data_IF_733516027036
#
_entry.id   IF_733516027036
#
_cell.length_a   1.000
_cell.length_b   1.000
_cell.length_c   1.000
_cell.angle_alpha   90.00
_cell.angle_beta   90.00
_cell.angle_gamma   90.00
#
_symmetry.space_group_name_H-M   'P 1'
#
loop_
_entity.id
_entity.type
_entity.pdbx_description
1 polymer ?
#
# COMPACT_ATOMS: atom_id res chain seq x y z
N UNK A 1 -29.48 15.55 15.81
CA UNK A 1 -28.90 14.74 15.87
C UNK A 1 -28.02 14.47 14.56
N UNK A 2 -26.98 14.85 14.66
CA UNK A 2 -26.42 14.45 13.12
C UNK A 2 -26.17 13.14 12.98
N UNK A 3 -26.68 12.16 12.05
CA UNK A 3 -26.80 10.79 11.57
C UNK A 3 -25.25 11.03 11.77
N UNK A 4 -24.49 9.73 12.31
CA UNK A 4 -22.48 9.60 11.80
C UNK A 4 -22.84 9.74 10.59
N UNK A 5 -21.66 10.69 9.90
CA UNK A 5 -21.50 10.19 8.43
C UNK A 5 -20.97 8.86 8.19
N UNK A 6 -21.67 8.48 7.40
CA UNK A 6 -21.48 6.77 7.13
C UNK A 6 -19.60 6.30 6.49
N UNK A 7 -19.20 5.78 6.97
CA UNK A 7 -17.83 5.67 6.79
C UNK A 7 -17.65 5.01 5.02
N UNK A 8 -16.83 5.79 4.77
CA UNK A 8 -16.70 5.28 2.88
C UNK A 8 -16.45 4.37 2.52
N UNK A 9 -17.11 3.15 2.18
CA UNK A 9 -17.11 1.72 1.67
C UNK A 9 -16.62 1.79 0.04
N UNK A 10 -15.49 1.10 -0.14
CA UNK A 10 -15.28 0.61 -1.70
C UNK A 10 -16.61 -0.91 -2.05
N UNK A 11 -17.07 -0.39 -2.93
CA UNK A 11 -17.55 -1.23 -3.73
C UNK A 11 -16.58 -2.06 -4.86
N UNK A 12 -16.61 -3.22 -4.79
CA UNK A 12 -15.22 -4.31 -5.39
C UNK A 12 -16.06 -5.90 -5.34
N UNK A 13 -15.41 -6.43 -6.22
CA UNK A 13 -15.69 -7.34 -6.70
C UNK A 13 -15.18 -8.51 -5.65
N UNK A 14 -15.45 -8.66 -4.41
CA UNK A 14 -15.68 -9.58 -3.59
C UNK A 14 -16.32 -10.77 -3.63
N UNK A 15 -16.34 -12.34 -2.71
CA UNK A 15 -17.71 -12.81 -2.72
C UNK A 15 -18.83 -12.36 -2.09
N UNK A 16 -20.24 -12.70 -2.41
CA UNK A 16 -20.90 -12.21 -1.39
C UNK A 16 -21.16 -12.51 0.11
N UNK A 17 -20.68 -14.07 0.07
CA UNK A 17 -20.75 -14.34 1.64
C UNK A 17 -19.50 -13.49 2.21
N UNK A 18 -18.53 -12.50 1.67
CA UNK A 18 -17.46 -11.97 2.33
C UNK A 18 -17.99 -10.24 2.60
N UNK A 19 -19.45 -9.79 2.03
CA UNK A 19 -19.57 -8.86 1.98
C UNK A 19 -19.59 -8.20 3.44
N UNK A 20 -20.47 -8.76 4.37
CA UNK A 20 -20.33 -7.72 5.93
C UNK A 20 -19.05 -8.36 6.78
N UNK A 21 -18.11 -8.93 6.33
CA UNK A 21 -16.84 -9.37 6.78
C UNK A 21 -15.96 -8.20 5.80
N UNK A 22 -15.94 -8.32 4.83
CA UNK A 22 -15.42 -6.66 4.32
C UNK A 22 -15.96 -5.38 5.04
N UNK A 23 -17.04 -5.29 5.34
CA UNK A 23 -17.15 -3.87 5.59
C UNK A 23 -17.21 -3.66 7.41
N UNK A 24 -17.20 -4.94 7.91
CA UNK A 24 -16.54 -5.16 9.47
C UNK A 24 -14.79 -4.82 9.45
N UNK A 25 -14.18 -5.03 8.19
CA UNK A 25 -12.86 -4.75 8.23
C UNK A 25 -12.50 -3.50 7.66
N UNK A 26 -13.09 -3.21 7.01
CA UNK A 26 -13.05 -1.27 6.23
C UNK A 26 -13.36 -0.42 7.54
N UNK A 27 -14.53 -0.60 8.30
CA UNK A 27 -14.75 -0.10 9.54
C UNK A 27 -13.12 -0.17 10.39
N UNK A 28 -12.73 -1.18 10.87
CA UNK A 28 -11.46 -1.97 11.61
C UNK A 28 -10.76 -1.23 11.01
N UNK A 29 -9.97 -0.89 9.96
CA UNK A 29 -8.93 -0.15 9.48
C UNK A 29 -9.31 1.43 9.20
N UNK A 30 -10.61 1.83 9.09
CA UNK A 30 -10.51 3.06 9.24
C UNK A 30 -10.37 3.65 10.74
N UNK A 31 -10.82 3.25 11.58
CA UNK A 31 -10.48 3.07 13.25
C UNK A 31 -9.12 2.89 13.76
N UNK A 32 -8.05 2.23 12.95
CA UNK A 32 -6.91 2.04 13.55
C UNK A 32 -6.17 2.63 12.52
N UNK A 33 -6.63 3.45 11.45
CA UNK A 33 -5.67 4.43 10.75
C UNK A 33 -5.97 5.86 11.29
N UNK A 34 -7.12 5.75 12.23
CA UNK A 34 -7.90 7.23 12.72
C UNK A 34 -6.43 7.33 13.85
N UNK A 35 -5.90 6.02 14.82
CA UNK A 35 -5.47 6.78 15.92
C UNK A 35 -4.04 7.72 15.76
N UNK A 36 -3.55 8.17 17.34
CA UNK A 36 -2.52 9.13 17.58
C UNK A 36 -1.23 7.91 16.72
N UNK A 37 -0.71 9.11 15.76
CA UNK A 37 0.63 8.09 15.03
C UNK A 37 1.01 8.45 13.88
N UNK A 38 -0.67 8.09 13.21
CA UNK A 38 -0.54 7.65 11.96
C UNK A 38 -0.56 9.28 11.50
N UNK A 39 0.47 9.43 10.58
CA UNK A 39 0.60 10.58 10.01
C UNK A 39 -0.09 10.61 8.16
N UNK A 40 -0.62 11.68 7.52
CA UNK A 40 -1.44 12.05 6.33
C UNK A 40 -0.66 11.14 4.79
N UNK A 41 0.76 10.71 5.30
CA UNK A 41 1.31 9.86 4.33
C UNK A 41 0.75 8.66 3.97
N UNK A 42 0.40 8.12 5.55
CA UNK A 42 -0.26 6.51 5.64
C UNK A 42 -1.52 6.61 6.33
N UNK A 43 -2.45 7.29 5.99
CA UNK A 43 -3.99 7.49 6.64
C UNK A 43 -4.78 6.59 5.52
N UNK A 44 -5.82 6.39 6.11
CA UNK A 44 -7.15 5.82 5.70
C UNK A 44 -7.36 6.07 3.95
N UNK A 45 -6.97 7.18 3.50
CA UNK A 45 -6.86 7.43 1.79
C UNK A 45 -6.01 6.91 0.85
N UNK A 46 -4.99 6.87 1.30
CA UNK A 46 -3.70 5.72 1.13
C UNK A 46 -4.53 4.63 0.96
N UNK A 47 -5.07 4.13 2.20
CA UNK A 47 -6.00 2.64 1.94
C UNK A 47 -6.43 2.38 0.90
N UNK A 48 -7.69 3.39 0.81
CA UNK A 48 -8.97 3.38 -0.39
C UNK A 48 -8.15 4.02 -2.06
N UNK A 49 -6.87 4.34 -1.87
CA UNK A 49 -6.32 4.55 -3.35
C UNK A 49 -5.70 3.07 -3.77
N UNK A 50 -4.88 2.63 -2.62
CA UNK A 50 -4.19 1.10 -2.79
C UNK A 50 -5.66 0.01 -3.76
N UNK A 51 -6.75 -0.07 -2.66
CA UNK A 51 -8.01 -0.99 -3.03
C UNK A 51 -8.22 -0.35 -4.43
N UNK A 52 -8.20 1.02 -4.26
CA UNK A 52 -8.63 1.13 -6.35
C UNK A 52 -7.66 1.14 -7.09
N UNK A 53 -6.27 1.17 -6.84
CA UNK A 53 -5.55 0.80 -7.95
C UNK A 53 -5.07 -0.86 -7.88
N UNK A 54 -6.37 -1.67 -7.04
CA UNK A 54 -5.73 -3.14 -6.87
C UNK A 54 -7.22 -3.73 -7.71
N UNK A 55 -7.99 -2.73 -7.81
CA UNK A 55 -9.51 -3.06 -8.45
C UNK A 55 -8.88 -2.61 -9.97
N UNK A 56 -8.20 -1.60 -10.84
CA UNK A 56 -8.07 -1.51 -11.64
C UNK A 56 -6.89 -2.65 -12.26
N UNK A 57 -5.72 -2.69 -11.37
CA UNK A 57 -5.20 -3.93 -11.68
C UNK A 57 -5.92 -5.46 -12.56
N UNK A 58 -6.83 -5.81 -11.32
CA UNK A 58 -7.50 -6.77 -11.32
C UNK A 58 -8.19 -6.60 -12.61
N UNK A 59 -8.96 -5.97 -12.71
CA UNK A 59 -10.12 -5.67 -14.04
C UNK A 59 -9.39 -5.33 -15.43
N UNK A 60 -7.80 -5.05 -15.44
CA UNK A 60 -7.18 -5.25 -16.74
C UNK A 60 -6.61 -6.41 -16.94
N UNK A 61 -6.43 -7.24 -16.08
CA UNK A 61 -5.00 -8.30 -16.02
C UNK A 61 -6.77 -9.32 -16.40
N UNK A 62 -7.78 -9.64 -15.74
CA UNK A 62 -8.75 -10.38 -16.20
C UNK A 62 -9.15 -10.20 -17.48
N UNK A 63 -9.37 -9.18 -18.39
CA UNK A 63 -9.68 -8.75 -19.49
C UNK A 63 -8.70 -9.46 -20.17
N UNK A 64 -7.14 -9.10 -20.12
CA UNK A 64 -6.20 -9.77 -20.78
C UNK A 64 -6.27 -11.20 -20.62
N UNK A 65 -6.36 -11.97 -19.04
CA UNK A 65 -6.32 -13.10 -19.36
C UNK A 65 -7.52 -14.06 -18.29
N UNK A 66 -8.86 -13.89 -19.10
CA UNK A 66 -9.69 -14.33 -18.34
C UNK A 66 -10.07 -15.94 -18.17
N UNK A 67 -8.91 -16.73 -17.99
CA UNK A 67 -8.39 -17.79 -17.53
C UNK A 67 -8.17 -17.91 -15.82
N UNK A 68 -7.19 -16.79 -15.78
CA UNK A 68 -6.71 -16.64 -14.85
C UNK A 68 -7.65 -16.21 -13.64
N UNK A 69 -7.04 -16.86 -12.65
CA UNK A 69 -8.77 -16.46 -11.22
C UNK A 69 -7.37 -16.49 -10.01
N UNK A 70 -8.26 -15.43 -9.63
CA UNK A 70 -7.80 -14.59 -7.71
C UNK A 70 -8.88 -14.47 -7.08
N UNK A 71 -8.74 -15.14 -5.94
CA UNK A 71 -9.36 -15.04 -4.89
C UNK A 71 -9.60 -13.35 -4.61
N UNK A 72 -10.67 -12.55 -5.14
CA UNK A 72 -10.71 -11.78 -4.60
C UNK A 72 -10.76 -10.78 -3.45
N UNK A 73 -12.06 -11.76 -2.62
CA UNK A 73 -12.01 -12.05 -1.20
C UNK A 73 -10.71 -11.54 -0.50
N UNK A 74 -9.85 -12.30 -0.48
CA UNK A 74 -8.24 -12.34 -0.25
C UNK A 74 -7.34 -10.99 -1.01
N UNK A 75 -7.72 -10.83 -1.93
CA UNK A 75 -6.61 -10.05 -2.22
C UNK A 75 -7.05 -8.40 -1.72
N UNK A 76 -8.74 -8.43 -1.51
CA UNK A 76 -9.05 -6.87 -1.12
C UNK A 76 -9.24 -6.78 0.23
N UNK A 77 -9.44 -8.10 0.98
CA UNK A 77 -8.80 -8.12 2.51
C UNK A 77 -7.56 -7.25 2.75
N UNK A 78 -6.29 -7.86 1.80
CA UNK A 78 -5.13 -7.91 2.00
C UNK A 78 -4.29 -6.21 2.12
N UNK A 79 -5.08 -5.69 0.55
CA UNK A 79 -4.84 -4.56 0.43
C UNK A 79 -5.67 -3.72 1.16
N UNK A 80 -6.86 -4.11 2.25
CA UNK A 80 -7.28 -2.98 3.25
C UNK A 80 -6.03 -3.23 4.87
N UNK A 81 -5.69 -4.15 4.54
CA UNK A 81 -5.05 -4.36 6.11
C UNK A 81 -3.07 -4.72 5.68
N UNK A 82 -2.61 -4.29 4.83
CA UNK A 82 -1.44 -4.19 4.30
C UNK A 82 -0.26 -3.47 5.42
N UNK A 83 -1.01 -2.59 5.90
CA UNK A 83 -0.34 -1.87 6.59
C UNK A 83 -0.76 -1.61 8.02
N UNK A 84 -2.08 -2.52 7.93
CA UNK A 84 -1.94 -3.27 9.77
C UNK A 84 -0.76 -3.85 10.22
N UNK A 85 -0.48 -3.49 11.58
CA UNK A 85 0.39 -3.81 12.46
C UNK A 85 2.17 -3.74 11.57
N UNK A 86 2.18 -2.74 10.29
CA UNK A 86 3.43 -2.17 10.30
C UNK A 86 4.26 -1.78 11.40
N UNK A 87 5.03 -2.36 11.62
CA UNK A 87 6.33 -2.45 12.72
C UNK A 87 6.68 -0.54 13.13
N UNK A 88 6.36 -0.10 11.99
CA UNK A 88 6.74 1.50 12.23
C UNK A 88 5.70 2.62 13.19
N UNK A 89 4.32 1.75 13.50
CA UNK A 89 3.57 1.46 14.16
C UNK A 89 3.15 1.01 15.42
N UNK A 90 3.66 0.05 15.32
CA UNK A 90 3.50 -1.02 16.30
C UNK A 90 4.02 -0.26 17.99
N UNK A 91 3.01 -0.82 19.01
CA UNK A 91 3.41 -0.19 20.26
C UNK A 91 4.30 -1.25 20.77
N UNK A 92 5.50 -1.40 21.78
CA UNK A 92 6.12 -2.13 22.31
C UNK A 92 5.27 -3.59 22.74
N UNK A 93 5.55 -4.48 22.39
CA UNK A 93 4.71 -5.98 22.92
C UNK A 93 3.76 -6.34 22.42
N UNK A 94 2.95 -5.40 21.18
CA UNK A 94 2.24 -6.13 20.68
C UNK A 94 2.57 -7.02 19.65
N UNK A 95 1.41 -8.41 19.64
CA UNK A 95 2.07 -9.46 18.44
C UNK A 95 1.47 -9.03 17.06
N UNK A 96 2.41 -8.50 16.65
CA UNK A 96 1.97 -8.11 14.88
C UNK A 96 2.18 -9.10 13.97
N UNK A 97 3.09 -10.00 14.84
CA UNK A 97 3.36 -11.40 13.37
C UNK A 97 1.90 -11.71 13.27
N UNK A 98 0.88 -11.87 14.11
CA UNK A 98 -0.62 -13.28 13.52
C UNK A 98 -2.12 -11.66 13.91
N UNK A 99 -1.30 -10.35 14.08
CA UNK A 99 -2.23 -9.48 14.02
C UNK A 99 -3.68 -9.65 12.66
N UNK A 100 -3.36 -9.34 11.81
CA UNK A 100 -4.19 -9.42 10.39
C UNK A 100 -5.22 -10.71 10.66
N UNK A 101 -4.72 -11.75 11.23
CA UNK A 101 -5.24 -13.36 10.93
C UNK A 101 -6.18 -13.97 12.40
N UNK A 102 -5.80 -12.83 13.49
CA UNK A 102 -6.48 -12.95 14.48
C UNK A 102 -7.73 -11.36 14.40
N UNK A 103 -7.63 -10.19 14.12
CA UNK A 103 -8.80 -9.75 13.93
C UNK A 103 -9.90 -10.01 12.90
N UNK A 104 -9.42 -10.99 11.46
CA UNK A 104 -10.04 -11.11 10.77
C UNK A 104 -10.81 -12.85 11.47
N UNK A 105 -10.66 -13.25 11.86
CA UNK A 105 -11.68 -14.29 13.05
C UNK A 105 -11.73 -14.01 14.04
N UNK A 106 -11.22 -13.03 14.44
CA UNK A 106 -12.31 -11.99 15.28
C UNK A 106 -13.61 -11.34 14.95
N UNK A 107 -13.26 -10.70 13.68
CA UNK A 107 -14.43 -10.58 12.38
C UNK A 107 -15.50 -11.17 11.86
N UNK A 108 -15.36 -12.68 12.00
CA UNK A 108 -16.45 -13.56 11.95
C UNK A 108 -15.24 -14.26 10.21
N UNK A 109 -14.30 -14.06 9.87
CA UNK A 109 -13.72 -14.79 8.70
C UNK A 109 -13.18 -15.99 9.09
N UNK A 110 -13.30 -16.92 8.26
CA UNK A 110 -12.89 -18.64 8.10
C UNK A 110 -11.30 -18.77 8.29
N UNK A 111 -10.65 -19.60 9.05
CA UNK A 111 -9.14 -19.36 9.15
C UNK A 111 -8.33 -19.40 7.97
N UNK A 112 -8.66 -20.25 7.14
CA UNK A 112 -8.30 -20.32 5.70
C UNK A 112 -8.21 -19.02 5.22
N UNK A 113 -9.06 -18.15 5.45
CA UNK A 113 -8.93 -16.79 4.54
C UNK A 113 -7.98 -16.10 5.58
N UNK A 114 -8.26 -16.16 6.28
CA UNK A 114 -7.57 -15.15 7.53
C UNK A 114 -6.18 -15.16 7.20
N UNK A 115 -5.92 -16.91 7.63
CA UNK A 115 -3.79 -17.24 7.43
C UNK A 115 -3.74 -16.56 5.82
N UNK A 116 -4.28 -16.88 4.93
CA UNK A 116 -4.31 -16.21 3.45
C UNK A 116 -4.03 -14.91 3.29
N UNK A 117 -4.71 -14.15 3.83
CA UNK A 117 -4.86 -12.64 3.86
C UNK A 117 -3.56 -12.21 4.38
N UNK A 118 -3.08 -12.69 5.43
CA UNK A 118 -1.93 -12.46 6.47
C UNK A 118 -1.13 -12.87 5.90
N UNK A 119 -0.93 -13.94 5.09
CA UNK A 119 0.37 -14.28 4.31
C UNK A 119 0.65 -12.88 3.19
N UNK A 120 -0.29 -12.90 2.64
CA UNK A 120 -0.27 -11.45 1.35
C UNK A 120 0.35 -10.73 2.30
N UNK A 121 -0.44 -9.98 3.12
CA UNK A 121 -0.35 -8.64 3.50
C UNK A 121 1.05 -8.44 4.01
N UNK A 122 1.58 -9.38 4.50
CA UNK A 122 3.32 -9.02 5.40
C UNK A 122 3.72 -9.55 4.29
N UNK A 123 4.02 -9.69 3.00
CA UNK A 123 4.88 -9.79 2.38
C UNK A 123 4.92 -8.25 1.19
N UNK A 124 3.47 -7.41 1.08
CA UNK A 124 3.49 -6.33 0.49
C UNK A 124 4.42 -5.57 0.14
N UNK A 125 5.42 -4.88 1.98
CA UNK A 125 6.16 -3.88 1.69
C UNK A 125 7.67 -4.04 1.18
N UNK A 126 7.87 -3.28 0.05
CA UNK A 126 9.64 -3.00 -0.44
C UNK A 126 10.52 -3.55 0.49
N UNK A 127 10.31 -3.39 1.87
CA UNK A 127 11.56 -3.88 2.81
C UNK A 127 11.22 -5.24 3.35
N UNK A 128 10.23 -5.62 2.84
CA UNK A 128 10.30 -7.18 2.86
C UNK A 128 11.04 -8.10 1.35
N UNK A 129 10.21 -7.65 0.81
CA UNK A 129 11.06 -8.17 -0.74
C UNK A 129 12.03 -7.84 -0.81
N UNK A 130 12.71 -6.57 -0.46
CA UNK A 130 14.31 -6.36 -0.53
C UNK A 130 15.06 -7.18 0.33
N UNK A 131 14.33 -8.01 1.56
CA UNK A 131 15.54 -8.32 2.84
C UNK A 131 14.65 -10.13 2.32
N UNK A 132 13.90 -10.18 2.04
CA UNK A 132 13.57 -11.90 2.12
C UNK A 132 13.08 -11.94 0.39
N UNK A 133 13.59 -11.84 -0.51
CA UNK A 133 13.42 -11.94 -1.87
C UNK A 133 12.45 -13.49 -1.94
N UNK A 134 13.18 -14.72 -2.00
CA UNK A 134 12.64 -15.88 -1.92
C UNK A 134 11.64 -16.10 -1.22
N UNK A 135 11.22 -15.80 0.04
CA UNK A 135 10.11 -15.86 0.89
C UNK A 135 8.36 -15.33 0.08
N UNK A 136 9.36 -13.85 -0.48
CA UNK A 136 8.26 -13.67 -1.65
C UNK A 136 8.21 -14.18 -2.54
N UNK A 137 8.75 -14.86 -3.21
CA UNK A 137 8.63 -15.27 -4.48
C UNK A 137 7.88 -16.73 -4.40
N UNK A 138 8.00 -17.31 -2.90
CA UNK A 138 7.34 -18.67 -2.89
C UNK A 138 5.84 -18.31 -2.33
N UNK A 139 5.81 -16.92 -1.22
CA UNK A 139 4.48 -16.30 -1.87
C UNK A 139 3.53 -15.93 -2.20
N UNK A 140 4.19 -15.64 -3.52
CA UNK A 140 4.12 -15.40 -5.05
C UNK A 140 3.07 -16.52 -5.82
N UNK A 141 4.08 -17.75 -5.84
CA UNK A 141 3.44 -19.17 -6.37
C UNK A 141 2.37 -19.12 -5.48
N UNK A 142 2.18 -19.30 -4.48
CA UNK A 142 0.69 -19.54 -3.78
C UNK A 142 -0.42 -18.80 -3.80
N UNK A 143 0.17 -17.85 -3.56
CA UNK A 143 -1.44 -16.36 -3.54
C UNK A 143 -1.15 -15.22 -4.76
N UNK A 144 -1.15 -15.58 -5.97
CA UNK A 144 -0.74 -14.76 -6.93
C UNK A 144 -1.45 -13.34 -7.17
N UNK A 145 -2.57 -13.19 -6.08
CA UNK A 145 -2.77 -11.84 -5.16
C UNK A 145 -2.04 -10.93 -5.06
N UNK A 146 -0.81 -11.34 -4.24
CA UNK A 146 -0.04 -10.79 -3.82
C UNK A 146 1.00 -9.98 -4.59
N UNK A 147 0.95 -10.06 -6.03
CA UNK A 147 1.19 -9.58 -7.60
C UNK A 147 0.39 -8.07 -7.69
N UNK A 148 -1.09 -8.25 -7.42
CA UNK A 148 -1.87 -6.93 -7.96
C UNK A 148 -2.05 -5.97 -6.12
N UNK A 149 -1.34 -6.65 -5.42
CA UNK A 149 -1.60 -5.77 -3.94
C UNK A 149 -0.32 -5.27 -3.74
N UNK A 150 1.12 -5.70 -4.33
CA UNK A 150 2.01 -5.11 -4.28
C UNK A 150 2.23 -4.13 -4.44
N UNK A 151 2.07 -4.25 -6.66
CA UNK A 151 1.96 -3.25 -7.40
C UNK A 151 1.01 -2.17 -7.03
N UNK A 152 0.17 -2.36 -6.53
CA UNK A 152 -0.91 -1.28 -6.13
C UNK A 152 -0.79 -0.08 -5.08
N UNK A 153 -0.41 -0.80 -4.05
CA UNK A 153 0.84 -0.04 -3.00
C UNK A 153 2.12 0.84 -3.57
N UNK A 154 2.53 0.17 -4.39
CA UNK A 154 3.44 0.77 -4.91
C UNK A 154 3.17 1.96 -6.07
N UNK A 155 2.27 1.38 -6.44
CA UNK A 155 1.53 2.83 -7.20
C UNK A 155 1.63 3.74 -6.48
N UNK A 156 0.47 3.99 -5.50
CA UNK A 156 0.42 4.75 -4.76
C UNK A 156 1.96 5.56 -3.68
N UNK A 157 2.64 4.94 -3.87
CA UNK A 157 4.02 5.53 -3.88
C UNK A 157 4.98 6.17 -4.54
N UNK A 158 4.55 6.21 -6.21
CA UNK A 158 4.92 7.06 -6.77
C UNK A 158 3.80 7.95 -8.07
N UNK A 159 4.85 8.94 -8.63
CA UNK A 159 3.52 9.34 -8.74
C UNK A 159 3.12 10.95 -8.61
N UNK A 160 2.59 11.80 -8.71
CA UNK A 160 2.10 13.19 -8.15
C UNK A 160 1.71 12.86 -6.72
N UNK A 161 0.99 11.90 -6.72
CA UNK A 161 0.39 11.27 -4.92
C UNK A 161 1.58 10.76 -4.30
N UNK A 162 2.70 9.69 -4.81
CA UNK A 162 4.11 10.09 -4.32
C UNK A 162 4.88 10.44 -4.39
N UNK A 163 4.79 11.96 -5.05
CA UNK A 163 5.86 13.03 -4.66
C UNK A 163 5.13 13.82 -2.81
N UNK A 164 4.14 14.04 -3.05
CA UNK A 164 2.98 14.46 -1.84
C UNK A 164 3.19 13.54 -0.15
N UNK A 165 3.53 12.50 -0.50
CA UNK A 165 3.04 11.44 0.17
C UNK A 165 5.11 11.53 1.12
N UNK A 166 5.70 11.32 -0.06
CA UNK A 166 7.23 11.65 0.37
C UNK A 166 7.82 12.70 1.28
N UNK A 167 7.06 14.55 0.39
CA UNK A 167 7.61 15.25 1.52
C UNK A 167 6.67 15.06 3.15
N UNK A 168 5.60 14.59 2.73
CA UNK A 168 4.64 14.52 4.27
C UNK A 168 4.88 13.73 5.45
N UNK A 169 5.38 12.42 4.69
CA UNK A 169 6.66 11.26 5.60
C UNK A 169 7.95 12.22 5.98
N UNK A 170 8.59 12.45 5.43
CA UNK A 170 9.75 13.48 5.51
C UNK A 170 9.57 14.56 6.77
N UNK A 171 8.21 15.49 6.28
CA UNK A 171 7.99 16.41 7.41
C UNK A 171 7.77 15.38 8.72
N UNK A 172 7.07 14.60 8.84
CA UNK A 172 6.12 13.91 9.87
C UNK A 172 7.62 13.51 10.80
N UNK A 173 8.46 12.29 9.67
CA UNK A 173 9.37 11.16 10.39
C UNK A 173 11.15 12.04 10.55
N UNK A 174 11.12 12.77 10.03
CA UNK A 174 12.58 13.43 9.62
C UNK A 174 12.48 14.90 9.87
N UNK A 175 11.89 15.54 10.56
CA UNK A 175 11.89 16.95 11.19
C UNK A 175 13.04 17.58 11.23
N UNK A 176 14.05 16.92 12.07
CA UNK A 176 15.32 17.66 11.69
C UNK A 176 16.22 17.47 10.27
N UNK A 177 16.01 17.08 9.23
CA UNK A 177 16.04 16.55 7.98
C UNK A 177 15.79 17.77 6.89
N UNK A 178 17.16 18.24 5.89
CA UNK A 178 16.64 19.11 4.71
C UNK A 178 15.77 18.48 4.21
N UNK A 179 14.42 19.31 2.94
CA UNK A 179 13.67 18.91 2.68
C UNK A 179 14.04 18.20 1.45
N UNK A 180 14.93 18.25 1.40
CA UNK A 180 16.20 17.28 -0.02
C UNK A 180 15.87 15.91 -0.08
N UNK A 181 16.00 15.88 1.40
CA UNK A 181 15.70 13.98 1.86
C UNK A 181 14.56 13.41 1.50
N UNK A 182 13.23 14.44 1.38
CA UNK A 182 12.53 13.54 0.44
C UNK A 182 12.72 12.98 -0.92
N UNK A 183 13.52 14.04 -1.96
CA UNK A 183 13.69 13.71 -3.06
C UNK A 183 14.63 12.70 -3.31
N UNK A 184 15.94 12.69 -2.11
CA UNK A 184 16.77 11.69 -1.87
C UNK A 184 16.54 10.40 -1.38
N UNK A 185 15.32 10.38 -1.28
CA UNK A 185 14.54 8.87 -1.17
C UNK A 185 14.00 8.35 -2.29
N UNK A 186 13.98 9.44 -3.24
CA UNK A 186 13.55 8.77 -4.83
C UNK A 186 14.58 7.99 -5.33
N UNK A 187 15.96 8.47 -4.97
CA UNK A 187 16.81 7.48 -5.56
C UNK A 187 16.92 6.17 -4.78
N UNK A 188 16.73 6.26 -3.34
CA UNK A 188 16.81 4.94 -2.42
C UNK A 188 15.77 4.07 -2.96
N UNK A 189 14.88 4.50 -3.16
CA UNK A 189 13.53 3.80 -3.13
C UNK A 189 12.71 3.25 -4.31
N UNK A 190 12.16 5.11 -4.57
CA UNK A 190 10.52 5.23 -5.77
C UNK A 190 11.48 4.58 -7.15
N UNK A 191 12.55 5.36 -7.23
CA UNK A 191 12.53 5.43 -8.82
C UNK A 191 13.00 3.73 -9.42
N UNK A 192 13.29 2.48 -7.87
CA UNK A 192 13.31 1.24 -8.36
C UNK A 192 11.84 0.70 -8.75
N UNK A 193 10.93 1.18 -8.00
CA UNK A 193 9.89 0.74 -7.95
C UNK A 193 8.69 -0.05 -9.10
N UNK A 194 8.87 1.14 -10.44
CA UNK A 194 8.91 0.85 -11.77
C UNK A 194 9.02 -0.72 -11.95
N UNK A 195 10.27 -0.76 -12.09
CA UNK A 195 11.12 -2.30 -12.65
C UNK A 195 11.07 -3.55 -11.90
N UNK A 196 10.19 -3.31 -10.30
CA UNK A 196 9.61 -4.14 -9.52
C UNK A 196 8.06 -4.38 -9.84
N UNK A 197 7.80 -3.51 -10.68
CA UNK A 197 6.15 -4.24 -10.75
C UNK A 197 5.93 -5.67 -11.40
N UNK A 198 5.07 -6.48 -10.75
CA UNK A 198 4.25 -7.68 -11.27
C UNK A 198 3.88 -7.83 -12.36
N UNK A 199 2.73 -7.22 -12.25
CA UNK A 199 2.06 -7.52 -13.38
C UNK A 199 1.88 -6.26 -14.58
N UNK A 200 1.99 -6.37 -15.91
CA UNK A 200 1.54 -6.10 -16.78
C UNK A 200 1.00 -4.76 -16.58
N UNK A 201 -0.28 -4.73 -15.87
CA UNK A 201 -0.76 -3.81 -16.02
C UNK A 201 -0.66 -2.52 -14.68
N UNK A 202 0.60 -2.99 -13.70
CA UNK A 202 1.37 -2.27 -13.01
C UNK A 202 2.43 -1.73 -13.55
N UNK A 203 3.34 -2.57 -14.15
CA UNK A 203 4.19 -2.04 -14.96
C UNK A 203 3.73 -0.92 -15.69
N UNK A 204 2.71 -0.61 -17.04
CA UNK A 204 2.57 0.42 -17.80
C UNK A 204 1.98 1.58 -16.83
N UNK A 205 1.35 1.19 -15.84
CA UNK A 205 0.79 2.38 -14.78
C UNK A 205 1.69 3.30 -13.92
N UNK A 206 3.17 1.99 -13.68
CA UNK A 206 4.05 3.04 -13.25
C UNK A 206 5.07 3.57 -13.96
N UNK A 207 5.28 3.32 -15.25
CA UNK A 207 5.90 3.88 -16.28
C UNK A 207 5.53 5.75 -16.32
N UNK A 208 4.08 5.36 -16.85
CA UNK A 208 3.83 6.77 -16.61
C UNK A 208 3.57 8.00 -15.22
N UNK A 209 3.84 7.32 -14.37
CA UNK A 209 3.89 7.79 -12.67
C UNK A 209 5.41 8.00 -12.22
N UNK A 210 6.33 7.02 -12.89
CA UNK A 210 7.66 7.25 -12.74
C UNK A 210 8.34 8.27 -13.36
N UNK A 211 7.85 8.77 -14.82
CA UNK A 211 8.08 10.25 -15.24
C UNK A 211 7.79 11.20 -14.53
N UNK A 212 7.21 11.25 -14.10
CA UNK A 212 6.88 12.42 -13.14
C UNK A 212 7.44 12.48 -11.85
N UNK A 213 8.09 11.52 -10.93
CA UNK A 213 9.19 11.71 -10.33
C UNK A 213 10.38 12.38 -11.19
N UNK A 214 11.17 11.75 -12.05
CA UNK A 214 11.54 12.52 -12.63
C UNK A 214 12.25 13.54 -12.97
N UNK A 215 10.64 13.96 -13.77
CA UNK A 215 10.60 15.52 -13.86
C UNK A 215 10.45 16.26 -12.55
N UNK A 216 9.60 15.60 -11.66
CA UNK A 216 10.02 16.71 -10.25
C UNK A 216 10.92 16.99 -9.67
N UNK A 217 11.98 15.39 -9.75
CA UNK A 217 13.41 16.09 -8.75
C UNK A 217 14.27 16.45 -10.02
N UNK A 218 14.50 16.50 -11.29
CA UNK A 218 14.99 17.64 -12.07
C UNK A 218 14.44 18.82 -11.95
N UNK A 219 13.45 19.60 -12.18
CA UNK A 219 12.80 20.65 -11.16
C UNK A 219 13.30 21.27 -9.96
N UNK A 220 12.82 20.33 -9.47
CA UNK A 220 13.37 20.32 -7.51
C UNK A 220 15.22 20.72 -7.81
N UNK A 221 15.89 20.00 -8.12
CA UNK A 221 17.49 20.22 -7.83
C UNK A 221 17.72 21.84 -8.79
N UNK A 222 17.08 21.96 -9.56
CA UNK A 222 17.25 22.93 -10.27
C UNK A 222 17.11 24.67 -9.53
N UNK A 223 15.61 24.53 -8.89
CA UNK A 223 15.19 25.26 -8.27
C UNK A 223 15.88 25.70 -6.45
N UNK A 224 16.44 24.48 -6.22
CA UNK A 224 17.14 24.26 -4.56
C UNK A 224 18.68 24.77 -5.23
N UNK A 225 19.18 25.18 -5.85
CA UNK A 225 20.57 25.49 -6.19
C UNK A 225 20.41 27.06 -5.60
N UNK A 226 21.28 27.20 -4.83
CA UNK A 226 21.56 28.53 -3.97
C UNK A 226 22.32 29.34 -5.00
N UNK A 227 22.25 30.40 -5.31
CA UNK A 227 23.56 31.29 -6.13
C UNK A 227 24.01 31.90 -5.36
N UNK A 228 24.25 32.03 -4.05
CA UNK A 228 24.61 32.66 -3.11
C UNK A 228 26.10 31.40 -2.18
N UNK A 229 26.83 31.74 -1.80
CA UNK A 229 27.87 30.98 -1.01
C UNK A 229 27.48 31.91 0.45
N UNK A 230 27.06 30.21 1.38
CA UNK A 230 27.20 29.98 2.59
C UNK A 230 28.38 29.89 3.13
N UNK A 231 28.69 31.36 4.20
CA UNK A 231 30.01 31.35 5.00
C UNK A 231 29.51 30.18 5.91
#
# INVERSE_FOLDING_TARGET
>A
MATPSSIPYPVVPIKEEDADLFKSVVKYVHEYMSQPGHDNSHDFLHILRVVSNANRILEAELKANPAQKYDTSALFLAALLHDVGDRKYAKPGEDVEQQISRVLVELGAPEHLALKVQAIAKHVSYSVETKKPEAVKEVLLEHPELAIVQDSDRLDAIGAIGVGRAFSYGAAKCPDKPMSRAVDHFTEKLFKLEGMMKTTTGRELAQARHKILEDFAVQFRQESELTITLQ
#
